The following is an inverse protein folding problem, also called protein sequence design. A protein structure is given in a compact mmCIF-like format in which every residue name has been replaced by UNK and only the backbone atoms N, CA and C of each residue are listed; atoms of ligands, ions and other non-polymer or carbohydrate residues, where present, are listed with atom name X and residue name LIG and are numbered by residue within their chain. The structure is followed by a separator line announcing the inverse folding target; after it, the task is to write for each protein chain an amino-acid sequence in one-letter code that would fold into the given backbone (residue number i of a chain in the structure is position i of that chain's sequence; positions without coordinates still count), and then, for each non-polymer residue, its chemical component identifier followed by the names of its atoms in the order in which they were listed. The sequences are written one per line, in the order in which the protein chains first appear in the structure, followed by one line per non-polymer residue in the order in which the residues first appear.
data_IF_048215086539
#
_entry.id   IF_048215086539
#
_cell.length_a   1.000
_cell.length_b   1.000
_cell.length_c   1.000
_cell.angle_alpha   90.00
_cell.angle_beta   90.00
_cell.angle_gamma   90.00
#
_symmetry.space_group_name_H-M   'P 1'
#
loop_
_entity.id
_entity.type
_entity.pdbx_description
1 polymer ?
#
# COMPACT_ATOMS: atom_id res chain seq x y z
N UNK A 1 14.64 6.57 10.91
CA UNK A 1 15.89 5.73 10.24
C UNK A 1 15.17 5.61 9.08
N UNK A 2 16.04 5.46 8.07
CA UNK A 2 15.78 6.04 6.92
C UNK A 2 16.06 4.36 6.00
N UNK A 3 15.82 2.89 6.26
CA UNK A 3 15.69 1.88 5.51
C UNK A 3 16.22 2.07 3.70
N UNK A 4 17.18 1.91 3.62
CA UNK A 4 17.03 1.69 2.04
C UNK A 4 16.77 0.57 1.67
N UNK A 5 16.04 0.64 0.65
CA UNK A 5 15.30 -0.42 -0.48
C UNK A 5 15.59 -0.73 -0.99
N UNK A 6 16.53 -2.10 -1.82
CA UNK A 6 16.94 -2.75 -2.63
C UNK A 6 15.76 -2.39 -3.62
N UNK A 7 16.18 -1.97 -4.55
CA UNK A 7 15.64 -1.39 -6.25
C UNK A 7 15.95 -3.36 -6.92
N UNK A 8 15.08 -3.38 -7.53
CA UNK A 8 15.10 -4.68 -8.19
C UNK A 8 15.40 -4.06 -9.55
N UNK A 9 16.66 -5.14 -10.15
CA UNK A 9 17.05 -5.04 -11.34
C UNK A 9 16.85 -5.18 -12.52
N UNK A 10 15.71 -4.37 -12.62
CA UNK A 10 15.50 -4.08 -14.04
C UNK A 10 15.31 -3.14 -14.90
N UNK A 11 16.27 -1.92 -14.45
CA UNK A 11 15.84 -0.66 -15.54
C UNK A 11 17.61 -0.08 -15.65
N UNK A 12 18.26 -0.84 -15.67
CA UNK A 12 19.73 -0.14 -16.10
C UNK A 12 19.78 -0.15 -17.39
N UNK A 13 19.57 0.98 -18.22
CA UNK A 13 20.13 1.25 -19.57
C UNK A 13 19.36 2.98 -19.77
N UNK A 14 19.37 3.72 -18.59
CA UNK A 14 20.21 5.12 -19.58
C UNK A 14 20.71 6.17 -17.72
N UNK A 15 21.53 6.40 -17.54
CA UNK A 15 22.14 7.28 -16.50
C UNK A 15 23.74 7.48 -17.01
N UNK A 16 23.58 8.83 -16.56
CA UNK A 16 24.91 9.95 -16.62
C UNK A 16 25.61 9.50 -15.53
N UNK A 17 27.01 9.21 -15.87
CA UNK A 17 27.80 9.17 -14.76
C UNK A 17 27.75 10.37 -13.59
N UNK A 18 28.01 10.11 -12.08
CA UNK A 18 28.05 10.87 -10.86
C UNK A 18 29.17 10.44 -10.34
N UNK A 19 30.37 11.10 -9.96
CA UNK A 19 31.40 10.63 -9.87
C UNK A 19 31.01 10.57 -7.93
N UNK A 20 32.01 9.23 -7.31
CA UNK A 20 31.87 8.48 -6.00
C UNK A 20 32.64 8.91 -5.36
N UNK A 21 32.72 9.79 -4.79
CA UNK A 21 33.76 9.84 -3.69
C UNK A 21 33.24 8.45 -2.57
N UNK A 22 34.52 7.44 -2.73
CA UNK A 22 34.31 6.54 -1.60
C UNK A 22 34.94 7.17 -0.40
N UNK A 23 33.93 7.29 0.76
CA UNK A 23 34.76 7.50 1.63
C UNK A 23 34.51 5.47 2.32
N UNK A 24 36.08 5.25 3.15
CA UNK A 24 36.34 4.02 3.58
C UNK A 24 34.95 3.99 4.51
N UNK A 25 33.94 3.06 4.17
CA UNK A 25 33.23 2.13 5.61
C UNK A 25 34.13 1.20 6.12
N UNK A 26 34.89 1.19 7.30
CA UNK A 26 35.52 0.02 7.94
C UNK A 26 34.43 -0.70 8.67
N UNK A 27 34.20 -1.81 8.05
CA UNK A 27 33.49 -2.76 8.36
C UNK A 27 33.66 -3.72 9.05
N UNK A 28 34.09 -3.90 10.39
CA UNK A 28 34.52 -4.56 11.04
C UNK A 28 33.66 -6.28 10.77
N UNK A 29 34.20 -6.77 9.60
CA UNK A 29 33.75 -8.26 9.18
C UNK A 29 34.15 -8.99 10.20
N UNK A 30 33.60 -9.48 11.24
CA UNK A 30 33.86 -10.41 12.06
C UNK A 30 34.07 -11.95 10.86
N UNK A 31 35.36 -12.60 11.64
CA UNK A 31 35.34 -13.81 11.15
C UNK A 31 34.74 -14.58 10.33
N UNK A 32 34.37 -15.42 9.78
CA UNK A 32 32.48 -15.97 9.56
C UNK A 32 32.93 -17.21 11.10
N UNK A 33 32.05 -17.49 11.38
CA UNK A 33 32.03 -17.92 12.94
C UNK A 33 32.10 -19.60 12.10
N UNK A 34 32.62 -20.51 12.41
CA UNK A 34 33.50 -21.87 12.58
C UNK A 34 32.37 -22.79 12.46
N UNK A 35 31.72 -23.18 11.04
CA UNK A 35 30.97 -24.28 10.73
C UNK A 35 31.15 -25.21 11.79
N UNK A 36 30.34 -25.99 12.09
CA UNK A 36 30.24 -27.40 13.21
C UNK A 36 29.27 -28.19 12.15
N UNK A 37 29.49 -29.55 11.60
CA UNK A 37 28.70 -30.40 11.23
C UNK A 37 28.48 -31.48 12.25
N UNK A 38 26.72 -31.75 12.38
CA UNK A 38 26.15 -32.85 13.40
C UNK A 38 25.26 -33.12 12.68
N UNK A 39 25.29 -34.48 12.09
CA UNK A 39 24.90 -35.51 11.60
C UNK A 39 23.98 -34.70 9.84
N UNK A 40 23.28 -34.50 9.80
CA UNK A 40 23.12 -34.25 8.16
C UNK A 40 22.59 -32.18 8.77
N UNK A 41 23.04 -32.25 9.44
CA UNK A 41 22.69 -30.13 9.74
C UNK A 41 24.31 -29.88 10.16
N UNK A 42 24.44 -28.53 9.20
CA UNK A 42 25.64 -27.74 9.91
C UNK A 42 24.72 -26.40 10.82
N UNK A 43 25.82 -25.98 11.30
CA UNK A 43 25.47 -24.64 12.41
C UNK A 43 27.00 -23.94 12.59
N UNK A 44 26.42 -22.92 13.19
CA UNK A 44 27.61 -22.22 13.82
C UNK A 44 27.11 -21.59 15.29
N UNK A 45 28.03 -21.75 16.27
CA UNK A 45 27.64 -21.59 17.15
C UNK A 45 27.50 -20.08 17.48
N UNK A 46 26.43 -19.14 18.10
CA UNK A 46 26.30 -17.82 18.94
C UNK A 46 26.04 -17.70 19.92
N UNK A 47 26.04 -16.49 20.47
CA UNK A 47 25.88 -16.33 21.96
C UNK A 47 24.87 -14.95 22.34
N UNK A 48 24.27 -14.94 23.04
CA UNK A 48 23.67 -13.95 23.37
C UNK A 48 24.01 -13.01 24.39
N UNK A 49 24.87 -13.50 25.01
CA UNK A 49 25.83 -12.75 26.05
C UNK A 49 25.75 -13.44 27.24
N UNK A 50 24.43 -14.47 27.21
CA UNK A 50 24.34 -15.20 28.58
C UNK A 50 24.45 -16.73 28.33
N UNK A 51 23.96 -17.21 27.37
CA UNK A 51 24.28 -18.55 26.93
C UNK A 51 24.48 -18.83 25.83
N UNK A 52 25.21 -19.65 24.89
CA UNK A 52 25.68 -20.18 23.64
C UNK A 52 24.53 -21.00 22.82
N UNK A 53 24.29 -21.00 21.88
CA UNK A 53 23.04 -21.63 21.30
C UNK A 53 23.56 -21.86 19.42
N UNK A 54 22.97 -22.73 19.20
CA UNK A 54 23.14 -23.40 17.48
C UNK A 54 21.86 -22.67 16.76
N UNK A 55 23.03 -21.90 15.48
CA UNK A 55 22.44 -21.51 14.69
C UNK A 55 22.24 -22.04 13.21
N UNK A 56 21.51 -22.63 12.64
CA UNK A 56 21.34 -23.81 11.15
C UNK A 56 21.75 -22.78 10.14
N UNK A 57 22.93 -23.70 9.60
CA UNK A 57 23.91 -22.86 8.32
C UNK A 57 23.16 -23.64 7.19
N UNK A 58 22.76 -25.11 7.28
CA UNK A 58 22.44 -25.98 5.58
C UNK A 58 22.04 -27.06 6.61
N UNK A 59 21.37 -28.00 5.81
CA UNK A 59 20.59 -29.44 5.70
C UNK A 59 20.75 -30.35 4.71
N UNK A 60 21.69 -31.38 4.67
CA UNK A 60 22.00 -32.00 3.71
C UNK A 60 21.16 -33.57 3.75
N UNK A 61 20.05 -33.93 4.48
CA UNK A 61 19.17 -34.99 4.61
C UNK A 61 18.55 -34.47 3.42
N UNK A 62 17.41 -35.75 3.37
CA UNK A 62 16.87 -36.37 2.27
C UNK A 62 15.51 -36.21 2.86
N UNK A 63 15.14 -35.43 4.04
CA UNK A 63 13.51 -35.56 4.63
C UNK A 63 12.85 -34.50 3.59
N UNK A 64 11.70 -35.16 3.42
CA UNK A 64 10.36 -34.06 3.21
C UNK A 64 9.84 -33.51 3.57
N UNK A 65 10.03 -33.97 4.92
CA UNK A 65 9.09 -33.80 5.99
C UNK A 65 9.89 -33.13 7.55
N UNK A 66 10.63 -32.18 7.51
CA UNK A 66 11.96 -31.78 8.12
C UNK A 66 11.33 -31.43 9.73
N UNK A 67 12.09 -31.72 10.68
CA UNK A 67 11.60 -31.48 12.27
C UNK A 67 13.10 -31.09 12.24
N UNK A 68 12.97 -29.76 12.48
CA UNK A 68 14.32 -28.79 13.68
C UNK A 68 14.51 -29.37 14.47
N UNK A 69 15.82 -29.97 15.24
CA UNK A 69 16.30 -30.49 16.30
C UNK A 69 15.68 -29.20 17.26
N UNK A 70 15.26 -29.61 18.67
CA UNK A 70 15.80 -28.70 19.95
C UNK A 70 16.52 -28.58 20.28
N UNK A 71 18.04 -29.82 20.04
CA UNK A 71 19.63 -29.48 20.67
C UNK A 71 20.17 -30.29 19.54
N UNK A 72 21.82 -29.02 19.30
CA UNK A 72 22.44 -30.11 18.32
C UNK A 72 23.77 -29.62 19.69
N UNK A 73 24.28 -30.89 19.51
CA UNK A 73 25.67 -31.41 20.30
C UNK A 73 26.11 -30.41 21.88
N UNK A 74 24.58 -30.68 22.36
CA UNK A 74 24.37 -29.54 23.57
C UNK A 74 24.15 -28.35 23.42
N UNK A 75 23.57 -28.16 22.51
CA UNK A 75 23.53 -26.63 22.33
C UNK A 75 22.12 -26.38 21.79
N UNK A 76 20.87 -25.41 22.39
CA UNK A 76 19.90 -25.17 22.23
C UNK A 76 20.26 -25.13 20.44
N UNK A 77 18.90 -25.22 19.53
CA UNK A 77 18.61 -24.54 18.45
C UNK A 77 17.78 -23.58 18.34
N UNK A 78 18.14 -22.27 18.48
CA UNK A 78 17.63 -21.12 18.23
C UNK A 78 17.18 -20.45 17.39
N UNK A 79 17.79 -20.71 16.06
CA UNK A 79 17.31 -20.15 14.54
C UNK A 79 18.09 -20.89 13.33
N UNK A 80 17.44 -20.13 12.22
CA UNK A 80 18.09 -20.64 11.09
C UNK A 80 18.54 -19.40 10.51
N UNK A 81 20.03 -19.89 9.36
CA UNK A 81 20.23 -18.32 8.91
C UNK A 81 19.71 -18.52 7.40
N UNK A 82 20.02 -17.65 6.56
CA UNK A 82 20.37 -17.62 5.01
C UNK A 82 21.09 -18.65 4.82
N UNK A 83 20.92 -19.44 3.37
CA UNK A 83 21.63 -20.51 3.00
C UNK A 83 21.39 -22.00 3.42
N UNK A 84 20.24 -21.81 4.60
CA UNK A 84 19.80 -23.21 4.81
C UNK A 84 18.83 -23.73 3.79
N UNK A 85 17.89 -22.98 3.64
CA UNK A 85 17.24 -23.05 2.39
C UNK A 85 17.61 -23.81 0.63
N UNK A 86 18.90 -23.95 0.57
CA UNK A 86 19.70 -23.77 -0.21
C UNK A 86 19.51 -25.73 -0.69
N UNK A 87 19.16 -25.94 -1.75
CA UNK A 87 18.64 -27.17 -2.58
C UNK A 87 17.81 -27.88 -1.65
N UNK A 88 17.01 -27.81 -0.84
CA UNK A 88 15.90 -28.56 -0.01
C UNK A 88 14.97 -28.53 -1.34
N UNK A 89 14.75 -29.81 -0.53
CA UNK A 89 13.29 -30.36 -1.10
C UNK A 89 12.12 -30.30 -0.44
N UNK A 90 12.35 -29.83 0.76
CA UNK A 90 10.88 -29.83 1.66
C UNK A 90 9.99 -29.62 1.69
N UNK A 91 8.62 -30.50 1.98
CA UNK A 91 7.40 -29.89 2.29
C UNK A 91 6.52 -29.73 3.56
N UNK A 92 7.10 -29.96 4.22
CA UNK A 92 6.74 -29.35 5.43
C UNK A 92 8.25 -28.95 6.57
N UNK A 93 7.74 -27.91 7.45
CA UNK A 93 8.99 -27.96 8.64
C UNK A 93 8.11 -27.96 9.89
N UNK A 94 9.02 -28.42 10.74
CA UNK A 94 8.54 -28.08 11.88
C UNK A 94 9.73 -27.53 12.54
N UNK A 95 8.81 -26.18 13.44
CA UNK A 95 10.02 -25.52 14.16
C UNK A 95 9.68 -25.77 15.89
N UNK A 96 10.93 -26.71 15.95
CA UNK A 96 11.34 -26.88 17.82
C UNK A 96 10.68 -25.96 18.54
N UNK A 97 10.88 -26.38 19.92
CA UNK A 97 10.11 -25.28 20.94
C UNK A 97 11.60 -24.09 21.12
N UNK A 98 12.62 -24.38 21.10
CA UNK A 98 13.76 -23.58 21.15
C UNK A 98 13.68 -22.20 20.17
N UNK A 99 13.02 -22.51 18.97
CA UNK A 99 12.97 -21.52 17.64
C UNK A 99 12.69 -20.23 18.59
N UNK A 100 13.48 -19.05 17.83
CA UNK A 100 13.27 -18.10 18.54
C UNK A 100 13.08 -16.37 18.28
N UNK A 101 12.12 -15.26 18.90
CA UNK A 101 11.85 -14.36 17.61
C UNK A 101 13.68 -13.61 17.50
N UNK A 102 13.79 -13.10 16.55
CA UNK A 102 14.67 -12.15 15.78
C UNK A 102 15.81 -10.94 17.03
N UNK A 103 14.49 -10.92 17.54
CA UNK A 103 15.58 -9.95 18.65
C UNK A 103 16.30 -10.61 19.80
N UNK A 104 15.79 -11.82 19.67
CA UNK A 104 16.63 -12.67 21.11
C UNK A 104 18.05 -13.37 20.03
N UNK A 105 18.10 -13.79 18.67
CA UNK A 105 18.69 -14.42 18.07
C UNK A 105 19.72 -13.33 16.91
N UNK A 106 18.92 -11.97 16.62
CA UNK A 106 19.35 -11.18 15.91
C UNK A 106 19.38 -12.06 14.23
N UNK A 107 18.32 -13.27 14.09
CA UNK A 107 17.85 -13.90 13.21
C UNK A 107 16.52 -13.90 12.84
N UNK A 108 16.22 -14.19 11.87
CA UNK A 108 14.71 -13.65 11.01
C UNK A 108 14.50 -14.96 10.39
N UNK A 109 13.02 -15.39 10.38
CA UNK A 109 12.82 -16.82 9.57
C UNK A 109 12.27 -16.53 8.30
N UNK A 110 12.87 -15.41 7.76
CA UNK A 110 12.76 -15.11 6.28
C UNK A 110 13.47 -16.08 4.92
N UNK A 111 14.37 -17.08 6.12
CA UNK A 111 14.70 -17.84 4.99
C UNK A 111 13.85 -19.37 4.61
N UNK A 112 12.63 -19.00 5.39
CA UNK A 112 11.08 -19.74 4.82
C UNK A 112 10.90 -19.98 4.15
N UNK A 113 10.81 -18.25 3.14
CA UNK A 113 10.35 -17.73 2.40
C UNK A 113 10.95 -17.99 1.11
N UNK A 114 12.31 -18.34 1.19
CA UNK A 114 13.18 -18.85 -0.33
C UNK A 114 12.92 -20.48 -0.35
N UNK A 115 12.22 -21.09 0.30
CA UNK A 115 11.93 -22.63 0.13
C UNK A 115 10.97 -22.82 -0.81
N UNK A 116 11.42 -22.92 -1.94
CA UNK A 116 10.23 -23.20 -3.08
C UNK A 116 9.09 -24.24 -3.41
N UNK A 117 9.53 -25.20 -2.12
CA UNK A 117 8.54 -26.14 -2.08
C UNK A 117 7.93 -26.31 -1.17
N UNK A 118 7.71 -25.67 -0.28
CA UNK A 118 6.97 -25.48 1.62
C UNK A 118 6.01 -25.38 1.10
N UNK A 119 5.02 -26.42 1.77
CA UNK A 119 3.45 -26.16 1.46
C UNK A 119 3.28 -26.17 2.93
N UNK A 120 3.48 -26.65 3.97
CA UNK A 120 3.02 -26.54 5.49
C UNK A 120 4.31 -25.77 6.24
N UNK A 121 3.92 -25.28 7.45
CA UNK A 121 4.91 -24.55 8.46
C UNK A 121 3.68 -25.67 9.76
N UNK A 122 4.69 -25.92 10.61
CA UNK A 122 3.83 -26.25 11.72
C UNK A 122 5.11 -25.88 13.35
N UNK A 123 4.77 -25.08 14.14
CA UNK A 123 5.37 -25.53 15.09
C UNK A 123 4.98 -26.05 16.44
N UNK A 124 6.10 -26.39 17.11
CA UNK A 124 5.91 -26.93 18.42
C UNK A 124 5.16 -26.72 19.16
N UNK A 125 4.12 -26.85 20.39
CA UNK A 125 3.00 -26.44 21.01
C UNK A 125 3.80 -25.43 22.37
N UNK A 126 4.35 -25.91 22.21
CA UNK A 126 5.00 -24.89 23.66
C UNK A 126 6.30 -24.23 23.13
N UNK A 127 6.35 -23.60 21.96
CA UNK A 127 6.80 -22.99 21.46
C UNK A 127 6.41 -21.33 21.76
N UNK A 128 7.28 -20.71 22.79
CA UNK A 128 6.92 -19.26 23.20
C UNK A 128 7.08 -18.12 21.98
N UNK A 129 7.59 -18.14 21.28
CA UNK A 129 7.53 -16.89 20.05
C UNK A 129 6.74 -17.22 18.85
N UNK A 130 6.37 -18.49 18.82
CA UNK A 130 6.08 -18.69 17.01
C UNK A 130 4.00 -19.68 17.63
N UNK A 131 3.75 -19.17 16.31
CA UNK A 131 2.53 -20.49 16.45
C UNK A 131 1.82 -21.18 14.55
N UNK A 132 1.88 -21.74 14.51
CA UNK A 132 1.28 -22.05 13.00
C UNK A 132 -0.27 -22.23 13.19
N UNK A 133 -0.90 -21.71 11.95
CA UNK A 133 -2.39 -22.15 12.03
C UNK A 133 -2.56 -22.10 10.78
N UNK A 134 -3.64 -23.36 10.13
CA UNK A 134 -3.41 -23.66 8.78
C UNK A 134 -2.03 -23.77 7.94
N UNK A 135 -0.82 -23.91 8.49
CA UNK A 135 0.39 -24.15 7.85
C UNK A 135 0.83 -23.07 7.43
N UNK A 136 0.42 -21.69 8.28
CA UNK A 136 0.96 -20.16 8.23
C UNK A 136 1.57 -19.88 9.11
N UNK A 137 3.02 -19.59 9.40
CA UNK A 137 3.69 -18.90 10.61
C UNK A 137 3.04 -17.47 10.78
N UNK A 138 2.82 -16.77 12.05
CA UNK A 138 2.68 -16.30 13.16
C UNK A 138 3.09 -15.85 14.03
N UNK A 139 3.42 -14.49 14.82
CA UNK A 139 3.48 -14.42 16.06
C UNK A 139 2.96 -15.54 17.01
N UNK A 140 3.22 -15.48 18.24
CA UNK A 140 2.35 -16.41 19.34
C UNK A 140 1.10 -15.54 19.33
N UNK A 141 1.31 -14.06 19.73
CA UNK A 141 -0.03 -13.49 19.85
C UNK A 141 -0.70 -13.14 18.24
N UNK A 142 -0.36 -13.93 16.95
CA UNK A 142 -1.12 -13.71 15.55
C UNK A 142 -1.00 -12.23 15.28
N UNK A 143 -0.48 -11.59 15.98
CA UNK A 143 -0.33 -9.78 14.95
C UNK A 143 0.80 -9.93 14.15
N UNK A 144 1.66 -10.75 13.88
CA UNK A 144 2.72 -10.57 12.61
C UNK A 144 2.57 -11.88 12.28
N UNK A 145 2.71 -11.75 10.47
CA UNK A 145 2.66 -13.00 9.79
C UNK A 145 4.22 -12.76 9.19
N UNK A 146 4.71 -14.08 9.41
CA UNK A 146 6.70 -14.49 9.47
C UNK A 146 6.71 -15.21 7.39
N UNK A 147 5.89 -15.86 7.22
CA UNK A 147 5.41 -17.32 6.20
C UNK A 147 4.23 -17.81 5.86
N UNK A 148 4.44 -17.37 4.60
CA UNK A 148 3.25 -18.27 3.98
C UNK A 148 3.63 -19.13 3.05
N UNK A 149 3.99 -20.82 3.07
CA UNK A 149 4.30 -21.05 2.16
C UNK A 149 4.22 -20.97 0.69
N UNK A 150 5.44 -20.83 0.07
CA UNK A 150 5.44 -20.95 -1.57
C UNK A 150 3.99 -21.72 -2.34
N UNK A 151 4.17 -23.31 -1.67
CA UNK A 151 3.56 -24.35 -2.44
C UNK A 151 2.18 -24.53 -1.68
N UNK A 152 2.03 -24.19 -0.95
CA UNK A 152 1.18 -24.60 -0.42
C UNK A 152 -0.23 -24.58 -1.03
N UNK A 153 -0.90 -25.71 -0.93
CA UNK A 153 -2.01 -26.23 -2.13
C UNK A 153 -2.95 -25.45 -1.92
N UNK A 154 -3.48 -23.98 -0.85
CA UNK A 154 -4.46 -23.69 -0.54
C UNK A 154 -5.13 -22.39 -1.45
N UNK A 155 -6.14 -22.58 -2.39
CA UNK A 155 -6.61 -21.49 -3.31
C UNK A 155 -7.03 -20.26 -2.57
N UNK A 156 -7.48 -20.46 -1.35
CA UNK A 156 -7.70 -19.21 -0.81
C UNK A 156 -6.89 -19.08 0.64
N UNK A 157 -6.98 -17.65 0.89
CA UNK A 157 -6.37 -17.13 1.62
C UNK A 157 -7.25 -15.88 2.63
N UNK A 158 -7.64 -15.92 3.85
CA UNK A 158 -8.18 -14.72 4.55
C UNK A 158 -7.67 -14.23 6.17
N UNK A 159 -6.94 -13.80 5.45
CA UNK A 159 -5.85 -12.84 6.46
C UNK A 159 -6.19 -12.70 7.65
N UNK A 160 -6.20 -13.02 8.89
CA UNK A 160 -6.47 -13.24 10.27
C UNK A 160 -6.72 -11.35 10.36
N UNK A 161 -7.97 -11.20 11.16
CA UNK A 161 -7.94 -9.67 11.75
C UNK A 161 -7.55 -9.45 12.58
N UNK A 162 -6.29 -10.43 13.54
CA UNK A 162 -5.67 -10.12 14.42
C UNK A 162 -4.07 -9.29 13.97
N UNK A 163 -3.46 -10.12 12.74
CA UNK A 163 -3.03 -9.87 12.12
C UNK A 163 -2.91 -7.66 12.00
N UNK A 164 -1.94 -7.17 12.05
CA UNK A 164 -1.24 -5.79 11.98
C UNK A 164 -0.35 -5.79 11.15
N UNK A 165 0.66 -6.69 10.87
CA UNK A 165 2.02 -6.58 10.35
C UNK A 165 2.13 -8.34 9.42
N UNK A 166 2.86 -8.16 8.28
CA UNK A 166 3.44 -8.84 7.59
C UNK A 166 5.12 -8.58 7.91
N UNK A 167 5.63 -9.40 8.60
CA UNK A 167 7.35 -9.13 8.78
C UNK A 167 8.22 -9.10 7.94
N UNK A 168 8.39 -10.19 7.24
CA UNK A 168 9.47 -10.52 6.21
C UNK A 168 8.32 -9.90 4.65
N UNK A 169 9.47 -9.42 3.80
CA UNK A 169 9.33 -8.54 2.92
C UNK A 169 8.90 -9.29 1.15
N UNK A 170 9.11 -10.83 1.81
CA UNK A 170 8.84 -11.72 0.51
C UNK A 170 8.02 -12.81 1.12
N UNK A 171 7.14 -12.86 2.18
CA UNK A 171 6.45 -13.76 2.91
C UNK A 171 5.38 -13.78 2.57
N UNK A 172 4.49 -12.83 1.36
CA UNK A 172 3.17 -13.05 0.84
C UNK A 172 3.79 -13.35 -1.06
N UNK A 173 5.10 -13.15 -1.59
CA UNK A 173 5.77 -13.47 -2.98
C UNK A 173 5.72 -15.10 -3.44
N UNK A 174 5.57 -14.81 -4.32
CA UNK A 174 6.15 -15.90 -5.36
C UNK A 174 4.65 -17.02 -4.84
N UNK A 175 3.45 -16.81 -4.79
CA UNK A 175 2.54 -18.10 -3.95
C UNK A 175 2.31 -18.85 -5.62
N UNK A 176 2.62 -20.26 -5.78
CA UNK A 176 2.27 -20.68 -6.63
C UNK A 176 0.39 -21.23 -6.69
N UNK A 177 0.04 -21.45 -6.19
CA UNK A 177 -1.65 -22.13 -5.63
C UNK A 177 -2.67 -21.11 -5.32
N UNK A 178 -2.37 -19.87 -4.79
CA UNK A 178 -3.22 -19.04 -4.17
C UNK A 178 -3.98 -17.92 -5.16
N UNK A 179 -5.01 -18.14 -5.16
CA UNK A 179 -6.30 -17.59 -6.18
C UNK A 179 -7.18 -16.43 -5.62
N UNK A 180 -7.09 -16.49 -4.29
CA UNK A 180 -8.13 -15.65 -3.67
C UNK A 180 -7.44 -15.08 -2.96
N UNK A 181 -7.00 -14.17 -2.22
CA UNK A 181 -6.48 -13.26 -1.31
C UNK A 181 -7.29 -12.52 -0.19
N UNK A 182 -7.70 -12.22 0.81
CA UNK A 182 -8.36 -11.20 1.56
C UNK A 182 -7.44 -10.36 2.82
N UNK A 183 -6.58 -9.71 2.43
CA UNK A 183 -5.77 -8.70 3.25
C UNK A 183 -6.42 -8.23 4.77
N UNK A 184 -5.88 -8.28 5.75
CA UNK A 184 -6.04 -7.69 6.96
C UNK A 184 -6.44 -6.29 7.09
N UNK A 185 -7.76 -6.32 7.98
CA UNK A 185 -8.22 -4.66 7.63
C UNK A 185 -7.06 -3.81 8.71
N UNK A 186 -6.56 -4.89 9.60
CA UNK A 186 -5.48 -4.03 11.02
C UNK A 186 -4.51 -3.75 10.37
N UNK A 187 -3.88 -4.63 8.96
CA UNK A 187 -2.47 -4.06 8.40
C UNK A 187 -1.98 -2.61 8.29
N UNK A 188 -0.80 -2.31 8.49
CA UNK A 188 -0.39 -0.67 8.41
C UNK A 188 0.00 -0.40 7.36
N UNK A 189 0.49 -1.60 6.40
CA UNK A 189 0.82 -1.36 5.42
C UNK A 189 0.46 -2.34 4.25
N UNK A 190 0.08 -2.39 3.13
CA UNK A 190 -0.19 -3.40 1.93
C UNK A 190 1.09 -3.86 2.46
N UNK A 191 1.00 -5.55 2.18
CA UNK A 191 2.52 -6.24 1.89
C UNK A 191 2.63 -6.64 0.45
N UNK A 192 3.90 -7.08 0.38
CA UNK A 192 4.38 -7.42 -1.13
C UNK A 192 3.76 -8.53 -1.17
N UNK A 193 2.94 -8.73 -2.48
CA UNK A 193 2.40 -10.20 -3.24
C UNK A 193 2.53 -10.29 -4.38
N UNK A 194 4.11 -10.17 -4.88
CA UNK A 194 4.56 -9.84 -6.18
C UNK A 194 4.77 -11.29 -6.81
N UNK A 195 4.77 -11.65 -7.90
CA UNK A 195 4.86 -12.43 -8.72
C UNK A 195 4.09 -13.85 -8.04
N UNK A 196 3.10 -13.62 -7.89
CA UNK A 196 1.79 -14.65 -7.41
C UNK A 196 0.82 -14.81 -8.07
N UNK A 197 0.33 -16.01 -7.99
CA UNK A 197 -0.54 -16.78 -8.73
C UNK A 197 -2.20 -16.22 -8.38
N UNK A 198 -2.49 -14.90 -7.51
CA UNK A 198 -3.12 -15.05 -7.41
C UNK A 198 -3.86 -14.00 -8.63
N UNK A 199 -5.56 -14.15 -8.52
CA UNK A 199 -6.48 -14.48 -9.19
C UNK A 199 -7.56 -13.18 -8.91
N UNK A 200 -7.91 -12.99 -7.21
CA UNK A 200 -8.48 -11.81 -6.77
C UNK A 200 -8.17 -11.47 -5.90
N UNK A 201 -7.99 -10.35 -5.31
CA UNK A 201 -7.53 -9.41 -3.92
C UNK A 201 -8.43 -8.72 -3.87
N UNK A 202 -8.70 -8.69 -1.92
CA UNK A 202 -9.50 -7.89 -1.33
C UNK A 202 -8.72 -6.90 -0.29
N UNK A 203 -8.79 -5.76 -0.36
CA UNK A 203 -8.01 -4.67 -0.06
C UNK A 203 -9.08 -3.96 0.53
N UNK A 204 -8.86 -3.86 2.01
CA UNK A 204 -9.89 -2.91 3.41
C UNK A 204 -8.57 -1.53 3.36
N UNK A 205 -9.68 -0.63 2.71
CA UNK A 205 -9.21 0.71 2.59
C UNK A 205 -8.74 1.39 3.79
N UNK A 206 -9.04 0.56 4.89
CA UNK A 206 -8.26 0.86 6.35
C UNK A 206 -6.87 1.11 6.35
N UNK A 207 -5.78 0.15 5.43
CA UNK A 207 -4.78 -0.07 5.42
C UNK A 207 -3.93 1.66 5.15
N UNK A 208 -4.73 2.40 4.30
CA UNK A 208 -5.07 3.41 3.74
C UNK A 208 -4.01 3.43 2.51
N UNK A 209 -3.35 2.91 1.97
CA UNK A 209 -2.43 2.67 0.70
C UNK A 209 -2.08 1.63 -0.07
N UNK A 210 -2.14 1.79 -1.17
CA UNK A 210 -1.30 0.52 -1.90
C UNK A 210 0.25 1.12 -1.67
N UNK A 211 0.98 -0.01 -1.35
CA UNK A 211 2.38 0.11 -1.39
C UNK A 211 2.75 -0.13 -2.79
N UNK A 212 3.93 0.22 -3.17
CA UNK A 212 5.23 -0.04 -4.36
C UNK A 212 5.65 -1.02 -4.79
N UNK A 213 5.28 -1.49 -5.93
CA UNK A 213 5.39 -2.96 -5.78
C UNK A 213 4.12 -4.21 -5.88
N UNK A 214 3.38 -3.78 -5.05
CA UNK A 214 2.22 -4.48 -3.95
C UNK A 214 2.15 -5.94 -4.64
N UNK A 215 1.63 -5.53 -5.86
CA UNK A 215 1.19 -6.69 -6.90
C UNK A 215 1.72 -6.41 -8.25
N UNK A 216 3.06 -6.45 -7.95
CA UNK A 216 3.85 -6.44 -9.33
C UNK A 216 3.70 -7.79 -10.18
N UNK A 217 3.63 -7.91 -11.23
CA UNK A 217 3.84 -9.38 -11.92
C UNK A 217 2.52 -10.43 -11.24
N UNK A 218 1.47 -9.91 -10.67
CA UNK A 218 0.20 -10.73 -10.64
C UNK A 218 -0.23 -10.91 -11.69
N UNK A 219 0.35 -11.78 -12.92
CA UNK A 219 -0.35 -11.89 -14.23
C UNK A 219 -1.27 -12.31 -14.22
N UNK A 220 -1.93 -13.32 -13.47
CA UNK A 220 -3.92 -13.98 -13.33
C UNK A 220 -4.57 -13.02 -12.57
N UNK A 221 -4.04 -11.79 -11.74
CA UNK A 221 -4.84 -10.93 -11.02
C UNK A 221 -5.88 -10.50 -12.05
N UNK A 222 -6.86 -10.42 -11.81
CA UNK A 222 -8.25 -9.87 -12.65
C UNK A 222 -9.08 -9.08 -11.74
N UNK A 223 -9.35 -9.61 -10.50
CA UNK A 223 -10.22 -8.50 -9.83
C UNK A 223 -9.78 -8.43 -8.99
N UNK A 224 -9.76 -7.12 -8.28
CA UNK A 224 -8.87 -6.25 -7.33
C UNK A 224 -10.40 -5.66 -6.65
N UNK A 225 -10.73 -5.98 -5.43
CA UNK A 225 -11.94 -5.20 -4.70
C UNK A 225 -11.10 -4.09 -3.62
N UNK A 226 -11.64 -3.25 -3.44
CA UNK A 226 -11.00 -2.01 -2.55
C UNK A 226 -11.82 -1.58 -1.79
N UNK A 227 -12.36 -1.60 -0.39
CA UNK A 227 -13.01 -1.02 0.00
C UNK A 227 -12.96 0.74 0.86
N UNK A 228 -13.50 1.00 1.31
CA UNK A 228 -13.56 2.80 1.42
C UNK A 228 -12.56 2.85 2.21
N UNK A 229 -12.01 3.86 1.92
CA UNK A 229 -10.72 4.80 3.11
C UNK A 229 -9.32 4.79 2.37
N UNK A 230 -9.12 4.27 1.28
CA UNK A 230 -7.82 3.87 0.72
C UNK A 230 -7.37 5.62 0.03
N UNK A 231 -6.15 6.11 0.47
CA UNK A 231 -5.50 7.33 -0.04
C UNK A 231 -5.04 7.24 -1.28
N UNK A 232 -3.71 6.37 -1.34
CA UNK A 232 -3.22 6.44 -2.05
C UNK A 232 -2.44 4.48 -2.95
N UNK A 233 -2.38 4.90 -4.17
CA UNK A 233 -1.80 3.93 -5.02
C UNK A 233 -0.76 3.79 -5.54
N UNK A 234 0.42 3.03 -5.09
CA UNK A 234 2.34 3.59 -5.47
C UNK A 234 2.60 3.53 -6.50
N UNK A 235 4.12 3.53 -6.75
CA UNK A 235 4.45 3.38 -7.84
C UNK A 235 4.31 1.73 -7.95
N UNK A 236 4.34 1.31 -9.58
CA UNK A 236 4.19 0.16 -9.66
C UNK A 236 3.27 -0.85 -8.92
N UNK A 237 2.57 -0.21 -8.34
CA UNK A 237 1.43 -1.55 -7.22
C UNK A 237 0.61 -2.24 -8.31
N UNK A 238 0.12 -2.04 -9.28
CA UNK A 238 0.14 -3.36 -10.57
C UNK A 238 0.44 -3.48 -11.43
N UNK A 239 1.78 -2.86 -11.82
CA UNK A 239 2.78 -3.02 -12.54
C UNK A 239 2.45 -4.95 -13.33
N UNK A 240 2.26 -4.97 -14.74
CA UNK A 240 2.57 -5.89 -15.53
C UNK A 240 1.37 -7.19 -14.87
N UNK A 241 -0.22 -6.41 -14.43
CA UNK A 241 -1.12 -7.27 -13.85
C UNK A 241 -1.95 -7.75 -15.85
N UNK A 242 -1.62 -8.12 -16.25
CA UNK A 242 -2.12 -8.21 -17.53
C UNK A 242 -3.03 -8.73 -17.56
N UNK A 243 -3.85 -9.86 -16.36
CA UNK A 243 -5.32 -10.10 -16.63
C UNK A 243 -6.26 -9.01 -16.02
N UNK A 244 -5.47 -7.80 -15.71
CA UNK A 244 -6.85 -6.82 -14.56
C UNK A 244 -6.96 -5.91 -15.91
N UNK A 245 -8.38 -6.50 -15.71
CA UNK A 245 -9.03 -5.41 -17.29
C UNK A 245 -9.48 -4.36 -16.41
N UNK A 246 -10.34 -4.09 -15.27
CA UNK A 246 -11.07 -3.04 -14.92
C UNK A 246 -10.70 -2.98 -13.59
N UNK A 247 -10.49 -2.14 -13.04
CA UNK A 247 -10.81 -1.77 -11.27
C UNK A 247 -11.33 -0.16 -10.98
N UNK A 248 -12.52 -0.84 -9.99
CA UNK A 248 -13.31 0.52 -9.30
C UNK A 248 -12.06 1.24 -8.45
N UNK A 249 -11.90 2.49 -8.41
CA UNK A 249 -11.46 3.21 -7.44
C UNK A 249 -12.23 3.69 -6.58
N UNK A 250 -11.89 4.03 -5.27
CA UNK A 250 -12.53 4.40 -4.04
C UNK A 250 -13.03 5.89 -4.07
N UNK A 251 -13.63 6.52 -4.16
CA UNK A 251 -13.37 7.96 -3.67
C UNK A 251 -12.89 8.33 -2.14
N UNK A 252 -12.23 9.32 -1.91
CA UNK A 252 -11.09 9.15 -0.91
C UNK A 252 -9.68 9.11 -1.63
N UNK A 253 -9.13 8.48 -2.35
CA UNK A 253 -8.17 8.40 -3.20
C UNK A 253 -7.74 9.58 -3.79
N UNK A 254 -6.16 10.21 -3.09
CA UNK A 254 -5.77 11.32 -3.49
C UNK A 254 -4.30 11.16 -4.82
N UNK A 255 -3.82 10.20 -4.86
CA UNK A 255 -2.93 9.87 -5.71
C UNK A 255 -2.85 8.82 -6.42
N UNK A 256 -1.97 8.35 -7.74
CA UNK A 256 -1.55 7.37 -8.24
C UNK A 256 -0.46 7.58 -8.44
N UNK A 257 0.67 6.53 -8.07
CA UNK A 257 2.16 6.72 -8.63
C UNK A 257 2.71 6.42 -10.07
N UNK A 258 4.15 6.69 -10.23
CA UNK A 258 4.31 6.24 -10.84
C UNK A 258 4.28 4.94 -11.62
N UNK A 259 3.92 4.62 -12.78
CA UNK A 259 3.59 3.13 -13.53
C UNK A 259 2.96 2.15 -12.59
N UNK A 260 1.80 2.57 -11.79
CA UNK A 260 0.77 1.89 -11.18
C UNK A 260 0.00 1.33 -11.89
N UNK A 261 -0.11 1.25 -12.93
CA UNK A 261 -0.83 0.56 -13.97
C UNK A 261 -0.66 0.07 -15.38
N UNK A 262 0.95 0.03 -15.41
CA UNK A 262 1.43 -0.06 -16.33
C UNK A 262 1.72 -1.71 -16.50
N UNK A 263 1.49 -1.96 -18.23
CA UNK A 263 1.03 -2.83 -18.62
C UNK A 263 0.15 -4.04 -17.88
N UNK A 264 -1.34 -3.22 -17.66
CA UNK A 264 -2.04 -4.32 -17.41
C UNK A 264 -2.86 -3.87 -18.31
N UNK A 265 -4.41 -5.06 -18.32
CA UNK A 265 -5.14 -5.10 -19.38
C UNK A 265 -6.47 -4.14 -19.27
N UNK A 266 -5.88 -2.64 -18.49
CA UNK A 266 -7.15 -1.82 -18.11
C UNK A 266 -7.18 -1.20 -19.41
N UNK A 267 -7.93 -0.80 -20.12
CA UNK A 267 -8.41 0.48 -21.28
C UNK A 267 -8.33 1.70 -21.18
N UNK A 268 -9.49 1.25 -20.06
CA UNK A 268 -10.48 2.64 -19.63
C UNK A 268 -10.30 2.84 -18.00
N UNK A 269 -9.94 3.85 -17.48
CA UNK A 269 -9.54 4.11 -15.82
C UNK A 269 -10.52 5.29 -15.79
N UNK A 270 -11.74 5.38 -14.71
CA UNK A 270 -12.32 6.54 -13.83
C UNK A 270 -11.83 6.63 -12.71
N UNK A 271 -11.59 8.15 -12.90
CA UNK A 271 -10.57 8.99 -12.01
C UNK A 271 -11.01 9.54 -10.98
N UNK A 272 -11.63 8.84 -9.33
CA UNK A 272 -12.58 9.83 -8.95
C UNK A 272 -12.07 11.17 -8.67
N UNK A 273 -13.16 12.05 -8.41
CA UNK A 273 -12.94 13.18 -7.68
C UNK A 273 -12.44 14.03 -6.73
N UNK A 274 -11.63 12.62 -5.96
CA UNK A 274 -10.80 13.04 -4.30
C UNK A 274 -9.28 13.49 -5.33
N UNK A 275 -8.82 12.46 -6.16
CA UNK A 275 -7.53 12.50 -7.07
C UNK A 275 -6.67 14.15 -6.80
N UNK A 276 -5.50 14.09 -6.45
CA UNK A 276 -5.20 15.18 -6.90
C UNK A 276 -3.56 15.25 -7.83
N UNK A 277 -3.28 13.99 -8.01
CA UNK A 277 -1.98 13.29 -8.49
C UNK A 277 -2.33 12.37 -9.22
N UNK A 278 -1.83 12.40 -10.31
CA UNK A 278 -1.34 11.14 -11.12
C UNK A 278 -0.41 10.85 -11.55
N UNK A 279 1.15 9.99 -11.19
CA UNK A 279 2.20 10.49 -11.87
C UNK A 279 2.48 9.50 -13.54
N UNK A 280 3.48 9.00 -13.66
CA UNK A 280 3.16 8.62 -15.04
C UNK A 280 2.44 7.27 -14.88
N UNK A 281 1.14 7.38 -16.10
CA UNK A 281 0.36 6.38 -16.46
C UNK A 281 1.01 6.23 -17.24
N UNK A 282 0.08 4.42 -18.35
CA UNK A 282 0.27 3.88 -19.51
C UNK A 282 -0.34 5.00 -20.45
N UNK A 283 0.07 5.35 -21.47
CA UNK A 283 -0.99 6.02 -22.59
C UNK A 283 -1.87 5.16 -23.38
N UNK A 284 -2.08 3.75 -23.50
CA UNK A 284 -2.63 3.30 -23.33
C UNK A 284 -4.36 3.50 -22.89
N UNK A 285 -4.05 3.59 -21.77
CA UNK A 285 -5.00 4.01 -20.52
C UNK A 285 -6.00 5.10 -20.80
N UNK A 286 -7.39 5.04 -21.45
CA UNK A 286 -7.96 6.19 -21.73
C UNK A 286 -8.38 6.79 -19.83
N UNK A 287 -8.21 8.03 -19.73
CA UNK A 287 -8.64 8.61 -18.53
C UNK A 287 -10.37 9.19 -18.60
N UNK A 288 -11.15 8.69 -17.53
CA UNK A 288 -12.09 9.27 -17.28
C UNK A 288 -12.10 9.91 -16.14
N UNK A 289 -11.41 11.86 -16.16
CA UNK A 289 -11.16 12.73 -15.06
C UNK A 289 -11.71 13.70 -14.94
N UNK A 290 -11.52 13.96 -13.42
CA UNK A 290 -11.95 15.61 -13.52
C UNK A 290 -10.82 16.64 -14.30
N UNK A 291 -11.87 17.40 -14.68
CA UNK A 291 -11.41 18.50 -15.61
C UNK A 291 -10.30 19.68 -14.77
N UNK A 292 -10.09 19.49 -13.33
CA UNK A 292 -9.33 19.97 -12.52
C UNK A 292 -7.85 19.47 -12.76
N UNK A 293 -8.17 18.45 -12.84
CA UNK A 293 -6.62 17.26 -12.92
C UNK A 293 -5.76 17.89 -14.13
N UNK A 294 -5.27 18.57 -14.68
CA UNK A 294 -4.16 19.21 -16.14
C UNK A 294 -3.51 18.51 -16.04
N UNK A 295 -3.07 17.81 -17.71
CA UNK A 295 -2.01 17.68 -17.83
C UNK A 295 -0.93 18.09 -18.15
N UNK A 296 0.10 17.37 -17.60
CA UNK A 296 1.94 18.04 -17.92
C UNK A 296 2.93 17.63 -18.69
N UNK A 297 3.89 17.86 -18.79
CA UNK A 297 4.63 17.00 -19.41
C UNK A 297 6.05 17.05 -18.68
N UNK A 298 7.28 15.92 -18.41
CA UNK A 298 8.44 16.06 -17.36
C UNK A 298 9.15 16.54 -19.02
N UNK A 299 10.62 16.97 -18.79
CA UNK A 299 11.55 16.94 -19.25
C UNK A 299 12.16 15.48 -20.83
N UNK A 300 11.80 14.83 -19.39
CA UNK A 300 11.88 13.29 -20.02
C UNK A 300 10.76 12.92 -21.25
N UNK A 301 10.17 13.78 -21.35
CA UNK A 301 8.65 13.52 -22.19
C UNK A 301 7.32 12.79 -21.74
N UNK A 302 7.74 12.22 -20.01
CA UNK A 302 7.00 11.44 -19.50
C UNK A 302 5.65 12.39 -19.11
N UNK A 303 4.31 11.69 -19.03
CA UNK A 303 2.91 12.80 -18.43
C UNK A 303 2.35 12.26 -17.29
N UNK A 304 2.31 13.40 -16.84
CA UNK A 304 1.53 13.14 -14.91
C UNK A 304 0.32 15.03 -15.10
N UNK A 305 -0.40 14.17 -14.02
CA UNK A 305 -1.48 15.13 -13.96
C UNK A 305 -1.51 15.81 -12.43
N UNK A 306 -2.10 16.90 -12.60
CA UNK A 306 -1.81 17.31 -10.95
C UNK A 306 -3.25 18.43 -10.87
N UNK A 307 -3.90 18.48 -10.02
CA UNK A 307 -4.68 18.92 -9.47
C UNK A 307 -4.65 20.44 -9.34
N UNK A 308 -4.98 21.27 -10.22
CA UNK A 308 -4.79 22.78 -10.28
C UNK A 308 -6.34 23.72 -10.21
N UNK A 309 -6.12 24.40 -9.25
CA UNK A 309 -7.61 25.39 -8.84
C UNK A 309 -7.01 26.46 -9.42
N UNK A 310 -8.45 26.72 -10.60
CA UNK A 310 -8.29 28.05 -11.06
C UNK A 310 -8.80 29.52 -10.20
N UNK A 311 -8.31 30.36 -10.12
CA UNK A 311 -9.06 31.43 -9.24
C UNK A 311 -9.68 32.49 -10.61
N UNK A 312 -11.00 32.80 -10.56
CA UNK A 312 -11.61 33.78 -11.27
C UNK A 312 -11.84 35.21 -10.89
N UNK A 313 -11.13 36.47 -10.94
CA UNK A 313 -11.83 37.72 -10.58
C UNK A 313 -12.28 38.34 -11.78
N UNK A 314 -13.18 39.63 -11.07
CA UNK A 314 -14.19 40.27 -12.39
C UNK A 314 -12.74 40.83 -12.84
N UNK A 315 -12.89 41.16 -14.40
CA UNK A 315 -12.27 41.93 -15.05
C UNK A 315 -10.65 41.44 -15.00
N UNK A 316 -10.51 41.04 -14.81
CA UNK A 316 -8.69 40.41 -14.09
C UNK A 316 -8.87 38.59 -15.18
N UNK A 317 -7.36 38.36 -16.00
CA UNK A 317 -7.03 37.03 -16.22
C UNK A 317 -7.05 35.84 -15.11
N UNK A 318 -7.73 34.68 -15.84
CA UNK A 318 -7.88 33.84 -14.47
C UNK A 318 -6.29 33.35 -13.90
N UNK A 319 -6.22 32.83 -13.11
CA UNK A 319 -4.66 32.50 -12.39
C UNK A 319 -4.91 31.43 -11.93
N UNK A 320 -4.31 30.09 -12.45
CA UNK A 320 -3.91 28.58 -11.76
C UNK A 320 -3.01 28.43 -10.84
N UNK A 321 -3.77 27.69 -9.91
CA UNK A 321 -2.69 27.39 -8.91
C UNK A 321 -2.46 25.56 -8.63
N UNK A 322 -1.58 25.38 -8.24
CA UNK A 322 -1.68 23.94 -7.46
C UNK A 322 -2.54 23.98 -6.57
N UNK A 323 -3.97 22.91 -6.07
CA UNK A 323 -4.84 22.98 -5.54
C UNK A 323 -3.86 22.54 -3.88
N UNK A 324 -3.15 21.35 -3.90
CA UNK A 324 -2.41 22.11 -2.82
C UNK A 324 -1.97 23.17 -2.08
N UNK A 325 -2.07 23.83 -2.58
CA UNK A 325 -1.85 25.25 -2.05
C UNK A 325 -2.21 26.30 -1.33
N UNK A 326 -3.82 25.76 -1.43
CA UNK A 326 -5.17 26.30 -0.79
C UNK A 326 -5.09 25.82 0.83
N UNK A 327 -4.65 26.72 1.33
CA UNK A 327 -4.88 27.04 2.99
C UNK A 327 -6.39 26.83 3.42
N UNK A 328 -7.07 27.65 3.11
CA UNK A 328 -8.42 27.75 3.66
C UNK A 328 -9.25 28.38 2.38
N UNK A 329 -10.93 27.51 2.89
CA UNK A 329 -11.92 28.02 1.35
C UNK A 329 -12.77 28.29 2.90
N UNK A 330 -13.86 29.81 2.37
CA UNK A 330 -14.50 30.65 2.33
C UNK A 330 -15.49 31.16 1.68
N UNK A 331 -16.97 30.83 2.34
CA UNK A 331 -18.29 31.53 1.16
C UNK A 331 -17.93 32.97 1.17
N UNK A 332 -18.67 33.90 0.44
CA UNK A 332 -18.56 34.85 0.15
C UNK A 332 -19.52 35.61 0.50
N UNK A 333 -20.65 34.65 1.22
CA UNK A 333 -21.38 35.00 2.44
C UNK A 333 -21.87 33.93 2.89
N UNK A 334 -22.49 34.05 4.45
CA UNK A 334 -22.07 32.77 4.95
C UNK A 334 -23.80 32.71 5.06
N UNK A 335 -24.62 33.60 5.22
CA UNK A 335 -26.15 33.29 5.24
C UNK A 335 -26.58 33.67 3.90
N UNK A 336 -27.67 33.12 2.92
CA UNK A 336 -28.35 33.10 1.74
C UNK A 336 -30.05 33.24 2.15
N UNK A 337 -30.59 34.15 1.49
CA UNK A 337 -32.20 33.87 1.90
C UNK A 337 -32.25 33.70 0.23
N UNK A 338 -32.99 33.26 0.06
CA UNK A 338 -33.98 32.78 -1.17
C UNK A 338 -35.45 32.78 -1.25
N UNK A 339 -36.44 33.04 -2.10
CA UNK A 339 -37.64 32.90 -2.55
C UNK A 339 -38.04 31.36 -2.86
N UNK A 340 -38.55 30.69 -2.70
CA UNK A 340 -39.18 29.58 -3.47
C UNK A 340 -39.30 29.05 -4.94
N UNK A 341 -38.96 28.42 -5.67
CA UNK A 341 -38.46 28.13 -6.82
C UNK A 341 -37.39 29.09 -7.14
N UNK A 342 -36.59 30.09 -6.50
CA UNK A 342 -35.81 30.90 -7.38
C UNK A 342 -34.39 30.27 -7.07
N UNK A 343 -33.21 31.06 -7.56
CA UNK A 343 -31.61 30.33 -7.71
C UNK A 343 -31.35 31.25 -7.44
N UNK A 344 -29.89 30.83 -6.57
CA UNK A 344 -28.68 32.24 -6.60
C UNK A 344 -27.37 30.97 -6.23
N UNK A 345 -25.98 31.50 -7.11
CA UNK A 345 -24.96 31.31 -7.37
C UNK A 345 -23.90 30.73 -6.13
N UNK A 346 -23.74 30.12 -4.90
CA UNK A 346 -22.46 30.35 -4.27
C UNK A 346 -21.35 30.41 -4.76
N UNK A 347 -20.34 31.57 -4.24
CA UNK A 347 -19.01 31.67 -4.53
C UNK A 347 -17.91 31.52 -3.12
N UNK A 348 -17.35 30.40 -3.62
CA UNK A 348 -16.27 30.23 -2.43
C UNK A 348 -14.59 31.29 -3.20
N UNK A 349 -14.23 32.24 -2.05
CA UNK A 349 -12.27 32.75 -1.77
C UNK A 349 -12.14 31.59 -1.16
N UNK A 350 -10.84 32.15 -1.96
CA UNK A 350 -9.53 31.28 -1.37
C UNK A 350 -8.46 31.98 -0.51
N UNK A 351 -7.88 31.08 0.45
CA UNK A 351 -6.64 31.92 0.98
C UNK A 351 -5.30 30.69 0.59
N UNK A 352 -4.23 31.14 -0.39
CA UNK A 352 -2.90 30.80 -0.14
C UNK A 352 -1.71 31.13 0.61
N UNK A 353 -1.53 30.15 0.83
CA UNK A 353 0.16 30.86 1.49
C UNK A 353 -0.83 32.14 2.98
N UNK A 354 -1.64 31.53 3.88
CA UNK A 354 -2.26 32.94 4.43
C UNK A 354 -2.86 34.27 4.22
N UNK A 355 -2.74 34.23 2.60
CA UNK A 355 -3.20 35.60 1.83
C UNK A 355 -4.39 35.40 1.28
N UNK A 356 -5.05 36.12 1.50
CA UNK A 356 -6.82 36.02 0.76
C UNK A 356 -6.13 36.47 -0.61
N UNK A 357 -6.68 35.54 -1.71
CA UNK A 357 -6.61 36.11 -2.99
C UNK A 357 -8.04 36.86 -3.34
N UNK A 358 -7.75 37.49 -4.56
CA UNK A 358 -8.96 38.33 -4.84
C UNK A 358 -9.50 38.14 -5.85
N UNK A 359 -10.91 37.14 -5.65
CA UNK A 359 -11.42 36.22 -7.21
C UNK A 359 -12.17 35.02 -5.70
N UNK A 360 -12.58 34.08 -7.07
CA UNK A 360 -13.80 33.24 -6.77
C UNK A 360 -13.02 31.76 -6.87
N UNK A 361 -12.93 30.30 -6.30
CA UNK A 361 -12.52 28.89 -6.97
C UNK A 361 -13.83 28.59 -7.72
N UNK A 362 -13.25 28.17 -9.06
CA UNK A 362 -13.85 27.26 -9.91
C UNK A 362 -14.58 26.23 -9.46
N UNK A 363 -15.96 26.48 -9.60
CA UNK A 363 -16.34 25.21 -8.67
C UNK A 363 -16.28 23.33 -8.76
N UNK A 364 -15.69 23.19 -10.35
CA UNK A 364 -15.47 21.55 -10.76
C UNK A 364 -14.53 21.31 -9.03
N UNK A 365 -13.72 21.76 -8.47
CA UNK A 365 -12.77 21.27 -7.28
C UNK A 365 -13.48 21.13 -6.29
N UNK A 366 -15.04 21.77 -6.18
CA UNK A 366 -15.64 22.10 -5.00
C UNK A 366 -16.52 20.81 -5.00
N UNK A 367 -16.69 20.30 -4.18
CA UNK A 367 -18.22 19.14 -3.51
C UNK A 367 -19.12 20.29 -2.80
N UNK A 368 -20.55 20.05 -3.46
CA UNK A 368 -21.35 20.84 -2.55
C UNK A 368 -22.60 19.74 -2.01
N UNK A 369 -22.67 19.88 -0.85
CA UNK A 369 -24.19 18.90 0.02
C UNK A 369 -24.89 19.90 0.57
N UNK A 370 -26.51 19.16 0.56
CA UNK A 370 -27.24 19.85 1.65
C UNK A 370 -27.47 18.97 2.75
N UNK A 371 -28.14 19.75 3.96
CA UNK A 371 -28.32 19.05 4.78
C UNK A 371 -30.19 18.43 5.04
N UNK A 372 -30.48 19.25 3.92
CA UNK A 372 -32.07 19.24 3.51
C UNK A 372 -32.42 19.74 2.56
N UNK A 373 -32.45 18.09 2.07
CA UNK A 373 -33.26 18.72 0.16
C UNK A 373 -34.11 18.41 -0.12
N UNK A 374 -35.18 18.10 0.68
CA UNK A 374 -36.58 18.97 0.74
C UNK A 374 -36.45 20.69 0.56
N UNK A 375 -35.70 21.02 1.66
CA UNK A 375 -36.22 22.43 1.67
C UNK A 375 -35.23 23.17 0.22
N UNK A 376 -34.11 22.81 0.32
CA UNK A 376 -32.76 22.90 -0.84
C UNK A 376 -32.28 21.93 -1.99
N UNK A 377 -32.13 22.15 -2.94
CA UNK A 377 -31.39 21.50 -4.01
C UNK A 377 -29.94 22.54 -4.56
N UNK A 378 -28.86 21.40 -4.55
CA UNK A 378 -27.54 22.66 -4.76
C UNK A 378 -26.87 21.25 -5.63
N UNK A 379 -26.84 22.23 -6.80
CA UNK A 379 -25.79 21.61 -8.07
C UNK A 379 -24.62 21.23 -8.07
N UNK A 380 -24.04 20.42 -8.62
CA UNK A 380 -22.44 20.12 -8.38
C UNK A 380 -21.71 21.77 -8.80
N UNK A 381 -22.31 22.70 -9.67
CA UNK A 381 -21.71 23.78 -10.06
C UNK A 381 -22.03 24.85 -8.74
N UNK A 382 -22.39 24.67 -8.17
CA UNK A 382 -22.57 25.47 -6.58
C UNK A 382 -24.29 26.04 -6.82
N UNK A 383 -24.84 25.91 -7.72
CA UNK A 383 -26.14 26.26 -7.51
C UNK A 383 -27.04 25.94 -6.74
N UNK A 384 -27.95 26.66 -5.87
CA UNK A 384 -28.45 26.64 -4.92
C UNK A 384 -30.34 26.75 -5.59
N UNK A 385 -30.89 25.81 -5.02
CA UNK A 385 -32.73 26.29 -5.92
C UNK A 385 -33.19 26.06 -4.49
N UNK A 386 -34.07 26.74 -3.62
CA UNK A 386 -35.12 26.87 -2.58
C UNK A 386 -36.20 26.12 -3.21
N UNK A 387 -36.79 24.67 -2.67
CA UNK A 387 -37.53 24.00 -3.45
C UNK A 387 -39.01 23.85 -2.52
N UNK A 388 -38.86 24.37 -1.05
CA UNK A 388 -39.91 24.54 0.05
C UNK A 388 -38.99 25.74 0.79
N UNK A 389 -40.41 26.71 1.82
CA UNK A 389 -39.68 27.06 2.82
C UNK A 389 -39.35 26.47 4.23
N UNK A 390 -38.45 27.20 4.45
CA UNK A 390 -37.45 26.35 5.87
C UNK A 390 -36.23 26.96 5.48
N UNK A 391 -35.48 26.00 6.56
CA UNK A 391 -33.82 26.07 6.49
C UNK A 391 -33.13 25.16 6.15
N UNK A 392 -32.07 25.20 5.58
CA UNK A 392 -30.52 24.22 5.54
C UNK A 392 -29.63 24.72 5.53
N UNK A 393 -28.65 23.94 5.48
CA UNK A 393 -27.55 24.07 5.83
C UNK A 393 -26.62 23.59 4.13
N UNK A 394 -25.84 23.94 3.48
CA UNK A 394 -25.24 23.89 2.43
C UNK A 394 -23.55 23.97 2.86
N UNK A 395 -23.01 22.51 2.94
CA UNK A 395 -21.82 22.56 3.03
C UNK A 395 -21.01 22.13 1.96
N UNK A 396 -19.59 23.27 1.50
CA UNK A 396 -18.92 23.14 0.78
C UNK A 396 -18.12 22.68 1.01
N UNK A 397 -17.19 21.63 0.29
CA UNK A 397 -16.02 20.74 0.23
C UNK A 397 -14.86 21.14 -0.67
N UNK A 398 -13.84 21.59 -0.52
CA UNK A 398 -12.73 21.17 -1.44
C UNK A 398 -12.19 19.84 -1.89
N UNK A 399 -12.22 18.83 -3.11
CA UNK A 399 -12.09 17.65 -3.09
C UNK A 399 -10.97 17.34 -2.93
N UNK A 400 -9.64 18.18 -3.06
CA UNK A 400 -8.36 18.06 -3.05
C UNK A 400 -7.64 17.66 -1.34
N UNK A 401 -8.28 19.02 -0.59
CA UNK A 401 -7.58 18.78 0.69
C UNK A 401 -8.98 18.52 1.81
N UNK A 402 -9.83 18.57 1.45
CA UNK A 402 -11.12 17.71 2.54
C UNK A 402 -11.60 19.31 3.06
N UNK A 403 -10.95 20.14 2.89
CA UNK A 403 -11.60 21.81 3.64
C UNK A 403 -12.70 22.05 3.43
N UNK A 404 -13.68 22.46 4.43
CA UNK A 404 -14.82 22.89 4.23
C UNK A 404 -15.31 24.30 4.80
N UNK A 405 -16.08 24.32 4.44
CA UNK A 405 -16.73 25.84 4.83
C UNK A 405 -18.54 25.36 4.82
N UNK A 406 -19.33 26.21 5.66
CA UNK A 406 -20.99 25.98 5.89
C UNK A 406 -21.69 27.24 5.51
N UNK A 407 -23.02 27.40 4.50
CA UNK A 407 -23.61 28.26 4.39
C UNK A 407 -24.68 28.22 4.76
N UNK A 408 -26.16 28.62 5.70
CA UNK A 408 -26.95 28.64 6.39
C UNK A 408 -27.58 29.18 5.22
N UNK A 409 -28.96 28.78 4.34
CA UNK A 409 -29.79 29.19 3.26
C UNK A 409 -31.52 29.29 4.04
N UNK A 410 -32.26 29.98 4.14
CA UNK A 410 -33.52 30.44 4.09
C UNK A 410 -34.28 30.47 3.24
N UNK A 411 -35.05 29.71 3.35
CA UNK A 411 -36.27 29.67 2.07
C UNK A 411 -37.26 30.21 2.64
N UNK A 412 -37.43 31.47 1.98
CA UNK A 412 -39.13 32.29 2.53
C UNK A 412 -40.34 31.89 1.14
#
# INVERSE_FOLDING_TARGET
MVRKRMVSTVMSLMMAAAVLTTVPVTNNVKAPDKEITSGDYTYVKESNGKTSYAVLTSYKGSETNLVIPEELDGLQVKAISQGFEKNLKIKSIILSKNIALAKETHRDLEVLNEIETLEEIRVAKDNLSYQAQDGVLYSKDKKQLFSYPKSKKSETYNMPASVKKVEESNALTNLKYLKNLTLSKNLSVTPSCNDSSIESVTIPGQIGGIDESSFENCNKLNKVTITKGLRFIDDYAFFECKALKEIKLPEGLQSIGVGAFYRTGIKQLTIPGSVVKIDVIDKSIKLSKPSYLKKFKRDSGAIYYEARATIKASGKKAVTYKASRITKIKAKTSKVTIKKGKTTKLQTRVYISKKLKKGYLDPEILKFTTSNKKVVKVSSKGTIKGLKKGKATVTVKLRTTGKTYKVNVKVK
#
